data_IF_774535864990
#
_entry.id   IF_774535864990
#
_cell.length_a   1.000
_cell.length_b   1.000
_cell.length_c   1.000
_cell.angle_alpha   90.00
_cell.angle_beta   90.00
_cell.angle_gamma   90.00
#
_symmetry.space_group_name_H-M   'P 1'
#
loop_
_entity.id
_entity.type
_entity.pdbx_description
1 polymer ?
#
# COMPACT_ATOMS: atom_id res chain seq x y z
N UNK A 1 7.94 0.79 -26.48
CA UNK A 1 7.06 2.32 -25.99
C UNK A 1 7.90 3.04 -24.49
N UNK A 2 8.65 3.96 -24.68
CA UNK A 2 9.30 4.69 -23.71
C UNK A 2 8.54 5.56 -22.89
N UNK A 3 7.41 5.28 -22.71
CA UNK A 3 6.59 5.63 -21.41
C UNK A 3 6.47 5.45 -20.14
N UNK A 4 6.31 6.09 -18.98
CA UNK A 4 6.16 6.23 -17.75
C UNK A 4 4.76 6.67 -17.39
N UNK A 5 4.02 5.55 -17.09
CA UNK A 5 2.77 5.74 -16.01
C UNK A 5 2.92 5.62 -14.64
N UNK A 6 2.40 6.76 -14.28
CA UNK A 6 2.71 7.02 -12.87
C UNK A 6 1.47 6.81 -11.79
N UNK A 7 1.34 6.07 -10.76
CA UNK A 7 0.24 5.94 -9.94
C UNK A 7 0.52 5.99 -8.63
N UNK A 8 -0.55 7.13 -7.96
CA UNK A 8 -0.17 7.44 -6.83
C UNK A 8 -1.00 6.68 -5.90
N UNK A 9 -1.09 5.95 -4.92
CA UNK A 9 -2.31 4.49 -4.60
C UNK A 9 -2.46 4.77 -2.89
N UNK A 10 -1.76 5.98 -2.69
CA UNK A 10 -1.89 6.44 -0.70
C UNK A 10 -1.61 5.20 -0.19
N UNK A 11 -1.96 4.67 1.22
CA UNK A 11 -1.29 3.21 1.67
C UNK A 11 -2.57 2.48 0.89
N UNK A 12 -1.11 1.46 0.68
CA UNK A 12 -1.56 0.13 0.36
C UNK A 12 -1.23 -1.14 1.14
N UNK A 13 -2.03 -2.46 0.85
CA UNK A 13 -1.56 -3.28 2.40
C UNK A 13 -0.40 -4.13 1.54
N UNK A 14 0.85 -4.36 2.63
CA UNK A 14 1.90 -5.58 1.78
C UNK A 14 1.34 -6.11 0.63
N UNK A 15 0.26 -6.95 0.93
CA UNK A 15 0.07 -7.90 0.16
C UNK A 15 -0.41 -7.92 -1.35
N UNK A 16 -1.40 -6.51 -1.47
CA UNK A 16 -1.71 -5.66 -2.54
C UNK A 16 -1.04 -5.25 -3.45
N UNK A 17 -0.12 -4.43 -2.97
CA UNK A 17 1.48 -4.18 -3.67
C UNK A 17 1.98 -5.18 -4.09
N UNK A 18 2.26 -6.25 -3.66
CA UNK A 18 2.72 -7.52 -4.31
C UNK A 18 1.89 -7.70 -5.19
N UNK A 19 0.53 -7.99 -5.35
CA UNK A 19 -0.14 -8.75 -6.54
C UNK A 19 -0.33 -7.20 -7.51
N UNK A 20 -0.28 -6.14 -7.34
CA UNK A 20 -0.49 -4.89 -8.29
C UNK A 20 1.10 -5.06 -8.73
N UNK A 21 2.07 -4.77 -8.43
CA UNK A 21 3.49 -5.32 -9.03
C UNK A 21 3.90 -6.40 -9.77
N UNK A 22 2.49 -7.65 -9.85
CA UNK A 22 2.63 -8.89 -10.50
C UNK A 22 1.89 -8.51 -11.33
N UNK A 23 0.72 -7.85 -11.45
CA UNK A 23 -0.25 -7.48 -12.85
C UNK A 23 0.83 -6.62 -13.51
N UNK A 24 0.71 -5.83 -13.21
CA UNK A 24 1.69 -5.04 -13.96
C UNK A 24 2.60 -5.30 -14.51
N UNK A 25 3.77 -6.20 -13.97
CA UNK A 25 4.74 -6.84 -14.62
C UNK A 25 4.41 -7.61 -15.99
N UNK A 26 3.37 -8.65 -15.43
CA UNK A 26 2.55 -9.43 -16.29
C UNK A 26 2.36 -8.70 -17.91
N UNK A 27 1.84 -7.39 -17.64
CA UNK A 27 0.80 -6.95 -18.68
C UNK A 27 2.22 -6.26 -19.56
N UNK A 28 3.33 -5.55 -18.66
CA UNK A 28 4.24 -4.94 -19.16
C UNK A 28 5.37 -5.75 -20.03
N UNK A 29 4.99 -7.51 -19.35
CA UNK A 29 5.84 -8.43 -20.69
C UNK A 29 5.17 -8.28 -21.99
N UNK A 30 4.14 -8.37 -22.01
CA UNK A 30 2.86 -8.71 -23.12
C UNK A 30 3.44 -7.19 -23.85
N UNK A 31 3.65 -6.10 -23.69
CA UNK A 31 3.52 -5.29 -24.24
C UNK A 31 2.52 -4.45 -24.46
N UNK A 32 1.77 -4.56 -23.31
CA UNK A 32 0.11 -4.02 -23.25
C UNK A 32 0.29 -2.73 -22.69
N UNK A 33 1.07 -2.63 -21.88
CA UNK A 33 1.22 -0.95 -21.32
C UNK A 33 2.98 -0.59 -21.43
N UNK A 34 3.59 0.43 -20.91
CA UNK A 34 4.10 0.88 -20.75
C UNK A 34 4.69 0.86 -19.41
N UNK A 35 5.58 1.14 -19.20
CA UNK A 35 6.75 1.55 -17.75
C UNK A 35 5.94 1.78 -16.97
N UNK A 36 6.08 1.47 -15.81
CA UNK A 36 5.00 1.63 -14.36
C UNK A 36 5.88 2.17 -13.09
N UNK A 37 5.52 3.52 -12.36
CA UNK A 37 5.98 3.57 -11.05
C UNK A 37 4.54 3.28 -10.21
N UNK A 38 4.62 2.77 -9.49
CA UNK A 38 3.81 3.14 -8.00
C UNK A 38 4.69 3.75 -6.83
N UNK A 39 3.41 4.83 -6.90
CA UNK A 39 3.61 5.60 -5.32
C UNK A 39 2.98 5.06 -4.46
N UNK A 40 3.33 4.60 -3.20
CA UNK A 40 2.58 4.18 -1.89
C UNK A 40 2.93 4.25 -0.72
N UNK A 41 2.33 4.43 0.23
CA UNK A 41 2.84 3.97 1.95
C UNK A 41 2.25 2.46 2.01
N UNK A 42 2.65 1.88 3.21
CA UNK A 42 2.35 0.88 3.48
C UNK A 42 1.94 0.53 5.09
N UNK A 43 0.84 0.35 5.82
CA UNK A 43 0.89 -0.36 6.91
C UNK A 43 2.32 -0.77 7.88
N UNK A 44 2.07 -0.81 9.05
CA UNK A 44 3.52 -1.39 9.76
C UNK A 44 4.06 -2.58 9.49
N UNK A 45 4.72 -2.68 9.03
CA UNK A 45 5.50 -3.88 8.20
C UNK A 45 6.60 -4.24 8.20
N UNK A 46 7.15 -5.45 8.78
CA UNK A 46 8.87 -5.89 8.27
C UNK A 46 8.47 -7.28 7.02
N UNK A 47 9.56 -6.70 6.15
CA UNK A 47 9.55 -7.76 4.85
C UNK A 47 10.83 -8.52 4.79
N UNK A 48 11.21 -9.05 5.25
CA UNK A 48 12.41 -10.27 4.93
C UNK A 48 13.20 -10.39 3.86
N UNK A 49 13.69 -9.65 3.11
CA UNK A 49 14.41 -10.15 2.05
C UNK A 49 15.38 -11.38 1.45
N UNK A 50 15.61 -11.94 0.52
CA UNK A 50 15.94 -12.82 -0.05
C UNK A 50 17.52 -13.38 0.87
N UNK A 51 18.13 -12.52 1.17
CA UNK A 51 19.52 -12.31 2.39
C UNK A 51 19.60 -12.18 3.74
N UNK A 52 18.25 -12.28 3.98
CA UNK A 52 17.55 -11.71 5.39
C UNK A 52 17.36 -13.36 6.25
N UNK A 53 17.80 -13.10 7.79
CA UNK A 53 17.83 -13.91 8.40
C UNK A 53 16.70 -13.48 9.67
N UNK A 54 16.12 -14.40 10.18
CA UNK A 54 14.86 -14.12 11.03
C UNK A 54 15.08 -13.51 12.29
N UNK A 55 16.54 -13.99 12.63
CA UNK A 55 17.48 -13.46 14.00
C UNK A 55 17.62 -12.28 13.56
N UNK A 56 17.49 -11.14 12.27
CA UNK A 56 17.84 -9.81 12.85
C UNK A 56 16.26 -9.10 13.35
N UNK A 57 15.25 -9.84 13.01
CA UNK A 57 13.76 -9.49 14.13
C UNK A 57 14.52 -9.56 14.88
N UNK A 58 14.63 -8.20 16.29
CA UNK A 58 14.95 -8.56 17.12
C UNK A 58 13.97 -8.12 18.27
N UNK A 59 12.37 -8.06 17.84
CA UNK A 59 11.25 -7.60 18.77
C UNK A 59 10.67 -9.08 18.76
N UNK A 60 9.92 -9.12 19.90
CA UNK A 60 9.17 -10.41 19.82
C UNK A 60 8.03 -10.84 19.19
N UNK A 61 7.74 -12.08 18.91
CA UNK A 61 6.08 -11.77 17.91
C UNK A 61 4.81 -11.14 18.97
N UNK A 62 5.16 -11.28 20.25
CA UNK A 62 4.09 -10.58 20.86
C UNK A 62 4.00 -8.99 20.81
N UNK A 63 5.10 -8.60 20.63
CA UNK A 63 5.46 -6.99 20.71
C UNK A 63 5.39 -6.41 19.39
N UNK A 64 5.17 -7.22 18.28
CA UNK A 64 5.01 -7.22 16.98
C UNK A 64 3.58 -7.01 16.42
N UNK A 65 2.42 -8.12 17.29
CA UNK A 65 1.48 -8.16 17.12
C UNK A 65 0.64 -7.01 18.23
N UNK A 66 1.15 -6.29 19.54
CA UNK A 66 0.87 -5.57 19.88
C UNK A 66 0.77 -4.06 19.23
N UNK A 67 1.87 -4.06 18.04
CA UNK A 67 2.32 -2.93 17.44
C UNK A 67 1.83 -2.97 16.08
N UNK A 68 0.75 -4.07 15.82
CA UNK A 68 0.26 -4.27 14.58
C UNK A 68 1.25 -4.25 13.57
N UNK A 69 2.53 -5.07 13.73
CA UNK A 69 3.72 -5.22 12.37
C UNK A 69 3.29 -6.31 11.87
N UNK A 70 3.10 -6.88 10.97
CA UNK A 70 2.67 -7.71 10.11
C UNK A 70 3.94 -8.39 9.17
N UNK A 71 4.40 -9.49 9.49
CA UNK A 71 5.90 -9.83 8.69
C UNK A 71 5.72 -10.85 6.95
N UNK A 72 6.56 -10.50 6.62
CA UNK A 72 6.58 -10.92 4.99
C UNK A 72 7.61 -11.53 4.63
N UNK A 73 7.96 -12.84 4.27
CA UNK A 73 9.13 -12.84 3.73
C UNK A 73 8.30 -12.72 1.60
N UNK A 74 9.74 -12.25 0.83
CA UNK A 74 9.39 -11.40 -0.49
C UNK A 74 10.80 -12.01 -0.77
N UNK A 75 10.92 -11.78 -2.02
CA UNK A 75 12.48 -12.20 -3.21
C UNK A 75 12.82 -11.07 -3.55
N UNK A 76 12.36 -9.58 -3.02
CA UNK A 76 13.45 -9.02 -3.03
C UNK A 76 14.80 -8.82 -2.90
N UNK A 77 15.65 -7.91 -3.08
CA UNK A 77 17.08 -8.41 -2.85
C UNK A 77 17.32 -7.57 -1.38
N UNK A 78 18.31 -8.30 -0.38
CA UNK A 78 18.85 -7.33 0.51
C UNK A 78 18.04 -7.95 1.42
N UNK A 79 18.54 -7.66 2.95
CA UNK A 79 17.98 -8.16 3.97
C UNK A 79 16.61 -7.61 4.54
N UNK A 80 16.19 -7.65 6.05
CA UNK A 80 14.81 -7.28 6.52
C UNK A 80 15.04 -5.51 6.60
N UNK A 81 13.68 -4.95 6.05
CA UNK A 81 13.21 -3.40 6.22
C UNK A 81 11.67 -3.29 6.80
N UNK A 82 11.95 -2.26 7.63
CA UNK A 82 10.53 -1.92 7.54
C UNK A 82 10.20 -1.04 6.86
N UNK A 83 8.58 -1.03 6.59
CA UNK A 83 7.55 -0.36 5.75
C UNK A 83 6.88 0.52 6.78
N UNK A 84 6.00 2.08 7.16
CA UNK A 84 4.88 1.91 7.82
C UNK A 84 4.23 3.12 7.02
N UNK A 85 3.21 3.69 8.04
CA UNK A 85 3.18 5.31 7.46
C UNK A 85 4.00 6.61 7.38
N UNK A 86 4.24 7.24 6.68
CA UNK A 86 5.23 8.46 6.29
C UNK A 86 5.88 8.04 5.71
N UNK A 87 6.42 6.86 5.21
CA UNK A 87 7.28 6.39 4.47
C UNK A 87 6.91 6.26 2.33
N UNK A 88 7.34 6.77 2.07
CA UNK A 88 7.15 6.62 0.30
C UNK A 88 7.76 5.57 -0.39
N UNK A 89 7.38 4.54 -0.58
CA UNK A 89 7.34 3.52 -1.48
C UNK A 89 7.58 3.77 -2.41
N UNK A 90 8.17 3.56 -3.36
CA UNK A 90 8.30 3.63 -4.89
C UNK A 90 8.58 2.17 -5.52
N UNK A 91 7.84 1.41 -6.25
CA UNK A 91 7.86 0.27 -7.23
C UNK A 91 8.16 0.54 -8.53
N UNK A 92 9.01 0.72 -9.17
CA UNK A 92 9.54 0.68 -10.55
C UNK A 92 8.87 -0.79 -11.06
N UNK A 93 8.37 -0.51 -11.85
CA UNK A 93 8.14 -1.93 -12.80
C UNK A 93 8.43 -1.42 -14.07
N UNK A 94 9.80 -1.42 -14.70
CA UNK A 94 9.96 -1.37 -15.83
C UNK A 94 11.00 -2.69 -16.47
N UNK A 95 10.31 -2.67 -18.16
CA UNK A 95 11.41 -3.56 -18.96
C UNK A 95 12.72 -2.62 -19.56
N UNK A 96 13.64 -3.10 -18.97
CA UNK A 96 15.13 -2.34 -18.73
C UNK A 96 15.16 -2.78 -20.38
N UNK A 97 15.58 -1.83 -21.52
CA UNK A 97 15.99 -2.18 -22.87
C UNK A 97 17.86 -2.46 -22.68
N UNK A 98 17.93 -3.28 -23.56
CA UNK A 98 19.43 -4.05 -23.60
C UNK A 98 20.47 -3.32 -23.52
N UNK A 99 20.33 -2.18 -23.24
CA UNK A 99 21.58 -1.14 -23.33
C UNK A 99 22.08 -0.87 -21.87
N UNK A 100 20.56 -1.25 -21.04
CA UNK A 100 20.53 -1.09 -19.81
C UNK A 100 20.30 -2.43 -19.01
N UNK A 101 21.39 -3.47 -19.28
CA UNK A 101 21.15 -4.54 -19.01
C UNK A 101 21.76 -4.64 -18.01
N UNK A 102 22.38 -4.33 -16.60
CA UNK A 102 23.00 -4.14 -15.94
C UNK A 102 22.45 -3.54 -14.49
N UNK A 103 22.26 -5.02 -13.64
CA UNK A 103 21.66 -4.96 -12.18
C UNK A 103 22.27 -3.44 -11.12
N UNK A 104 23.48 -3.59 -11.20
CA UNK A 104 24.14 -2.37 -10.44
C UNK A 104 24.37 -1.42 -10.69
N UNK A 105 24.04 -1.31 -12.65
CA UNK A 105 23.46 0.30 -13.22
C UNK A 105 22.19 1.31 -12.57
N UNK A 106 21.35 -0.33 -12.93
CA UNK A 106 19.93 0.20 -12.68
C UNK A 106 19.65 0.46 -10.99
N UNK A 107 20.60 -0.30 -10.09
CA UNK A 107 20.30 0.10 -8.70
C UNK A 107 21.20 1.62 -8.35
N UNK A 108 22.17 1.74 -8.77
CA UNK A 108 22.55 3.23 -8.84
C UNK A 108 21.55 4.38 -9.71
N UNK A 109 21.31 3.98 -10.72
CA UNK A 109 19.92 4.82 -11.79
C UNK A 109 18.81 5.31 -10.12
N UNK A 110 18.20 3.74 -9.55
CA UNK A 110 17.29 4.09 -8.18
C UNK A 110 18.05 5.40 -7.56
N UNK A 111 19.32 5.06 -6.92
CA UNK A 111 19.79 5.59 -6.21
C UNK A 111 19.60 7.08 -6.08
N UNK A 112 19.92 7.73 -7.71
CA UNK A 112 20.25 8.72 -8.79
C UNK A 112 18.77 9.67 -8.54
N UNK A 113 17.75 9.02 -8.56
CA UNK A 113 16.48 9.85 -8.81
C UNK A 113 16.12 10.06 -6.91
N UNK A 114 16.32 9.24 -5.70
CA UNK A 114 16.35 9.74 -4.66
C UNK A 114 17.29 10.98 -4.42
N UNK A 115 18.51 10.62 -4.63
CA UNK A 115 19.51 11.96 -4.19
C UNK A 115 18.97 13.18 -4.71
N UNK A 116 18.55 12.83 -6.08
CA UNK A 116 18.14 14.38 -6.60
C UNK A 116 17.30 15.04 -6.24
N UNK A 117 16.32 13.84 -5.45
CA UNK A 117 15.07 14.23 -4.79
C UNK A 117 15.40 14.92 -3.50
N UNK A 118 16.34 14.63 -3.08
CA UNK A 118 16.67 15.01 -1.73
C UNK A 118 17.27 16.28 -1.67
N UNK A 119 18.53 16.26 -2.87
CA UNK A 119 18.79 17.61 -3.36
C UNK A 119 18.06 19.19 -3.20
N UNK A 120 16.37 18.89 -4.23
CA UNK A 120 15.60 19.66 -4.11
C UNK A 120 15.49 20.30 -2.57
N UNK A 121 15.56 19.79 -1.85
CA UNK A 121 15.14 19.89 -0.32
C UNK A 121 16.15 20.64 0.35
N UNK A 122 17.71 20.94 -0.44
CA UNK A 122 18.77 21.31 0.27
C UNK A 122 19.52 20.02 1.13
N UNK A 123 19.03 19.27 1.21
CA UNK A 123 20.00 17.65 1.57
C UNK A 123 21.37 17.05 0.46
N UNK A 124 22.38 17.29 1.01
CA UNK A 124 23.25 16.24 0.70
C UNK A 124 23.22 15.17 1.46
N UNK A 125 22.93 14.30 -0.08
CA UNK A 125 22.99 13.07 0.36
C UNK A 125 23.99 11.66 -0.66
N UNK A 126 24.30 10.66 -0.55
CA UNK A 126 24.69 9.85 -1.66
C UNK A 126 24.98 8.33 -1.33
N UNK A 127 25.96 7.35 -2.31
CA UNK A 127 25.54 5.94 -1.56
C UNK A 127 27.05 5.59 -0.98
N UNK A 128 26.81 4.87 -0.08
CA UNK A 128 27.90 3.98 0.71
C UNK A 128 28.33 2.73 0.15
N UNK A 129 29.23 2.08 -0.26
CA UNK A 129 29.66 0.98 -1.10
C UNK A 129 29.73 -0.06 -0.33
N UNK A 130 28.85 -1.20 -0.73
CA UNK A 130 28.73 -2.40 -0.21
C UNK A 130 26.94 -1.94 0.61
N UNK A 131 26.72 -0.58 1.02
CA UNK A 131 25.59 -0.45 1.28
C UNK A 131 24.53 -0.01 0.99
N UNK A 132 23.63 -0.86 -0.55
CA UNK A 132 22.80 -0.46 -1.15
C UNK A 132 21.57 0.49 -0.47
N UNK A 133 21.53 1.63 -0.85
CA UNK A 133 20.18 2.26 -0.45
C UNK A 133 20.99 4.28 -0.47
N UNK A 134 20.25 5.45 -0.02
CA UNK A 134 20.67 6.33 0.06
C UNK A 134 20.60 7.06 1.15
N UNK A 135 22.42 7.58 1.74
CA UNK A 135 22.44 7.98 2.94
C UNK A 135 23.04 9.72 3.41
N UNK A 136 22.72 10.00 4.64
CA UNK A 136 23.47 11.19 4.63
C UNK A 136 24.68 10.70 5.84
N UNK A 137 25.32 11.79 5.40
CA UNK A 137 26.78 11.51 5.65
C UNK A 137 27.37 10.62 4.97
N UNK A 138 28.90 10.16 5.81
CA UNK A 138 29.93 9.38 4.73
C UNK A 138 30.55 7.92 5.54
N UNK A 139 30.52 6.91 4.73
CA UNK A 139 31.06 5.67 5.23
C UNK A 139 31.89 5.94 6.35
N UNK A 140 31.65 4.93 7.55
CA UNK A 140 32.64 5.10 8.41
C UNK A 140 32.19 6.74 9.27
N UNK A 141 31.64 7.11 9.64
CA UNK A 141 31.29 8.62 10.20
C UNK A 141 30.29 8.17 11.19
N UNK A 142 29.97 7.99 12.02
CA UNK A 142 29.40 7.94 13.30
C UNK A 142 28.18 9.12 13.22
N UNK A 143 28.25 9.77 12.17
CA UNK A 143 26.88 10.49 11.63
C UNK A 143 26.35 9.75 10.48
N UNK A 144 26.81 9.09 9.98
CA UNK A 144 26.11 8.26 8.63
C UNK A 144 25.01 7.27 9.21
N UNK A 145 23.62 7.89 8.18
CA UNK A 145 22.50 7.71 8.73
C UNK A 145 21.81 7.52 7.11
N UNK A 146 21.15 6.27 7.09
CA UNK A 146 20.30 5.88 6.34
C UNK A 146 19.23 6.63 5.97
N UNK A 147 18.67 6.83 5.18
CA UNK A 147 17.04 8.26 4.35
C UNK A 147 16.30 7.37 3.61
N UNK A 148 17.10 6.46 2.51
CA UNK A 148 16.26 4.93 1.63
C UNK A 148 16.87 4.30 1.71
N UNK A 149 15.69 3.21 1.52
CA UNK A 149 16.51 1.48 1.24
C UNK A 149 16.16 1.22 0.15
N UNK A 150 17.00 0.09 -0.89
CA UNK A 150 16.76 -0.26 -1.78
C UNK A 150 16.66 -1.76 -1.90
N UNK A 151 15.68 -2.22 -2.60
CA UNK A 151 15.56 -3.78 -2.43
C UNK A 151 14.93 -3.87 -3.96
N UNK A 152 15.31 -5.02 -4.74
CA UNK A 152 15.13 -4.89 -6.14
C UNK A 152 14.97 -6.35 -6.49
N UNK A 153 13.91 -6.98 -7.20
CA UNK A 153 13.89 -7.76 -7.79
C UNK A 153 14.18 -7.29 -9.83
N UNK A 154 15.13 -8.31 -10.30
CA UNK A 154 15.03 -8.26 -11.74
C UNK A 154 14.90 -9.90 -12.29
N UNK A 155 13.93 -9.72 -12.95
CA UNK A 155 13.44 -11.09 -14.06
C UNK A 155 13.42 -10.62 -15.38
N UNK A 156 14.22 -11.26 -15.59
CA UNK A 156 14.39 -11.47 -17.85
C UNK A 156 14.35 -9.82 -17.59
N UNK A 157 14.93 -8.93 -16.39
CA UNK A 157 15.37 -7.67 -16.92
C UNK A 157 13.71 -6.78 -17.68
N UNK A 158 12.89 -7.71 -16.74
CA UNK A 158 12.01 -6.88 -15.88
C UNK A 158 12.16 -6.66 -14.44
N UNK A 159 11.94 -5.17 -13.77
CA UNK A 159 12.05 -4.92 -12.38
C UNK A 159 10.65 -5.00 -11.40
N UNK A 160 10.85 -5.01 -10.44
CA UNK A 160 10.00 -5.41 -9.53
C UNK A 160 10.50 -4.91 -8.01
N UNK A 161 9.67 -5.00 -6.92
CA UNK A 161 10.43 -3.97 -5.78
C UNK A 161 10.58 -2.71 -6.35
N UNK A 162 11.51 -2.20 -5.07
CA UNK A 162 12.20 -0.68 -5.52
C UNK A 162 13.36 -0.33 -4.22
N UNK A 163 12.32 1.40 -3.69
CA UNK A 163 13.05 1.39 -2.72
C UNK A 163 11.94 2.19 -1.96
N UNK A 164 12.49 2.60 -0.49
CA UNK A 164 11.50 2.86 0.92
C UNK A 164 12.40 4.23 1.42
N UNK A 165 11.86 5.63 1.07
CA UNK A 165 12.32 6.83 1.19
C UNK A 165 11.27 7.21 2.49
N UNK A 166 11.91 7.59 3.22
CA UNK A 166 11.41 7.45 4.60
C UNK A 166 11.34 9.52 4.60
N UNK A 167 10.57 9.85 4.69
CA UNK A 167 9.90 11.62 4.94
C UNK A 167 9.30 11.21 5.52
N UNK A 168 8.35 11.27 6.36
CA UNK A 168 7.65 11.45 7.97
C UNK A 168 7.73 10.12 8.63
N UNK A 169 8.63 9.34 8.31
CA UNK A 169 8.10 7.85 8.97
C UNK A 169 8.73 8.08 10.90
N UNK A 170 8.03 6.99 10.99
CA UNK A 170 8.36 6.92 12.32
C UNK A 170 9.54 5.56 12.94
N UNK A 171 11.03 6.60 12.60
CA UNK A 171 11.65 5.80 12.88
C UNK A 171 12.11 5.10 14.28
N UNK A 172 11.79 4.78 15.58
CA UNK A 172 11.54 3.84 16.33
C UNK A 172 11.08 2.53 16.08
N UNK A 173 10.41 2.67 15.18
CA UNK A 173 9.77 1.16 14.01
C UNK A 173 11.07 0.51 14.16
N UNK A 174 12.03 1.30 13.45
CA UNK A 174 13.44 0.33 13.11
C UNK A 174 14.01 -0.18 13.82
N UNK A 175 13.98 -0.18 15.12
CA UNK A 175 14.07 -0.47 16.49
C UNK A 175 13.74 -1.72 16.94
N UNK A 176 12.84 -2.37 15.72
CA UNK A 176 12.22 -3.79 16.09
C UNK A 176 13.18 -4.44 15.38
N UNK A 177 14.05 -4.35 14.39
CA UNK A 177 15.05 -5.06 13.45
C UNK A 177 16.82 -4.51 13.73
N UNK A 178 17.17 -5.34 13.38
CA UNK A 178 18.95 -4.97 13.03
C UNK A 178 19.08 -4.68 11.38
N UNK A 179 18.69 -3.23 11.02
CA UNK A 179 18.73 -3.22 9.45
C UNK A 179 19.97 -4.01 9.00
N UNK A 180 19.91 -5.04 7.99
CA UNK A 180 21.43 -5.20 7.06
C UNK A 180 22.47 -5.37 7.99
N UNK A 181 22.10 -5.93 9.07
CA UNK A 181 23.30 -6.53 10.11
C UNK A 181 24.05 -5.31 10.27
N UNK A 182 23.90 -3.99 10.04
CA UNK A 182 24.76 -2.70 10.73
C UNK A 182 24.24 -2.52 11.90
N UNK A 183 24.42 -2.47 12.90
CA UNK A 183 24.63 -1.98 13.76
C UNK A 183 25.07 -0.45 14.49
N UNK A 184 26.08 0.33 13.61
CA UNK A 184 27.17 0.99 13.76
C UNK A 184 26.40 2.34 13.03
N UNK A 185 25.23 2.09 11.84
CA UNK A 185 24.51 3.02 11.17
C UNK A 185 23.11 3.37 11.84
N UNK A 186 23.26 5.18 11.68
CA UNK A 186 21.33 5.44 11.93
C UNK A 186 20.68 5.42 11.10
N UNK A 187 19.16 5.04 11.11
CA UNK A 187 17.94 5.68 10.32
C UNK A 187 17.70 7.30 10.28
N UNK A 188 17.01 8.08 9.22
CA UNK A 188 16.61 9.37 9.44
C UNK A 188 15.98 9.02 8.47
N UNK A 189 14.90 10.77 8.17
CA UNK A 189 13.77 10.80 7.59
C UNK A 189 14.03 12.37 7.29
N UNK A 190 13.60 13.01 6.14
CA UNK A 190 13.19 14.05 5.86
C UNK A 190 12.53 14.94 6.53
N UNK A 191 11.40 14.44 7.46
CA UNK A 191 10.93 15.16 8.61
C UNK A 191 12.42 15.56 9.40
N UNK A 192 13.12 14.44 9.87
CA UNK A 192 13.80 14.85 11.01
C UNK A 192 15.10 15.53 10.28
N UNK A 193 15.95 15.44 8.88
CA UNK A 193 16.51 16.36 8.45
C UNK A 193 15.93 17.55 8.15
N UNK A 194 15.07 17.92 7.86
CA UNK A 194 14.31 19.52 7.51
C UNK A 194 13.53 19.83 9.13
N UNK A 195 13.53 19.33 10.50
CA UNK A 195 12.79 19.95 10.89
C UNK A 195 11.39 20.38 11.18
N UNK A 196 10.82 19.79 10.13
CA UNK A 196 9.10 20.05 9.49
C UNK A 196 8.39 18.81 8.60
N UNK A 197 7.16 18.82 8.93
CA UNK A 197 6.52 17.91 8.27
C UNK A 197 6.85 17.94 6.53
N UNK A 198 6.99 17.21 5.88
CA UNK A 198 7.33 16.93 4.46
C UNK A 198 6.03 16.98 4.01
N UNK A 199 5.02 17.05 3.32
CA UNK A 199 3.85 16.93 2.37
C UNK A 199 4.40 15.47 1.42
N UNK A 200 3.88 14.30 1.27
CA UNK A 200 4.04 13.18 0.47
C UNK A 200 3.77 13.24 -0.86
N UNK A 201 2.79 14.04 -1.44
CA UNK A 201 2.33 14.57 -2.57
C UNK A 201 3.51 15.26 -3.06
N UNK A 202 4.14 15.98 -2.30
CA UNK A 202 5.63 17.06 -3.32
C UNK A 202 6.35 15.85 -3.31
N UNK A 203 7.09 15.14 -2.66
CA UNK A 203 7.91 14.05 -2.62
C UNK A 203 7.84 13.01 -3.94
N UNK A 204 6.52 12.84 -3.83
CA UNK A 204 6.20 11.55 -4.97
C UNK A 204 6.18 12.91 -6.23
N UNK A 205 5.69 13.52 -6.54
CA UNK A 205 5.81 14.38 -7.77
C UNK A 205 7.27 14.94 -7.93
N UNK A 206 7.90 14.76 -7.53
CA UNK A 206 9.61 14.74 -7.51
C UNK A 206 10.43 13.75 -7.59
N UNK A 207 10.14 12.84 -6.62
CA UNK A 207 10.86 11.53 -7.59
C UNK A 207 10.00 11.13 -8.67
N UNK A 208 8.97 11.16 -8.71
CA UNK A 208 8.39 10.61 -10.29
C UNK A 208 9.24 11.02 -11.61
N UNK A 209 9.39 12.43 -11.20
CA UNK A 209 10.04 13.32 -12.28
C UNK A 209 11.65 12.88 -12.40
N UNK A 210 12.04 12.96 -11.15
CA UNK A 210 13.52 11.80 -11.54
C UNK A 210 13.65 10.71 -12.09
N UNK A 211 12.90 10.33 -11.90
CA UNK A 211 12.12 8.67 -12.35
C UNK A 211 12.09 8.74 -13.65
N UNK A 212 11.55 9.69 -14.51
CA UNK A 212 11.11 10.30 -15.93
C UNK A 212 12.18 10.55 -16.53
N UNK A 213 13.71 11.01 -15.53
CA UNK A 213 14.27 12.10 -16.53
C UNK A 213 16.12 10.78 -16.55
N UNK A 214 16.05 9.88 -15.29
CA UNK A 214 17.33 9.32 -15.13
C UNK A 214 16.92 8.54 -15.90
N UNK A 215 15.49 7.67 -16.10
CA UNK A 215 15.29 6.53 -17.34
C UNK A 215 14.91 6.95 -18.84
N UNK A 216 14.95 8.02 -19.26
CA UNK A 216 14.87 8.61 -20.15
C UNK A 216 13.64 8.69 -20.90
N UNK A 217 12.41 8.57 -19.68
CA UNK A 217 11.26 7.84 -20.09
C UNK A 217 10.31 9.72 -20.29
N UNK A 218 9.05 9.22 -21.36
CA UNK A 218 8.27 10.11 -21.09
C UNK A 218 7.33 9.91 -20.63
N UNK A 219 6.61 10.37 -19.29
CA UNK A 219 5.38 10.52 -18.46
C UNK A 219 4.50 10.58 -19.72
N UNK A 220 3.26 9.61 -18.44
CA UNK A 220 2.29 9.84 -19.20
C UNK A 220 1.46 9.91 -17.99
N UNK A 221 0.00 10.70 -18.36
CA UNK A 221 -0.91 10.43 -17.07
C UNK A 221 -1.84 8.87 -16.55
N UNK A 222 -1.93 8.56 -15.89
CA UNK A 222 -2.60 7.66 -15.68
C UNK A 222 -4.55 7.29 -15.66
N UNK A 223 -5.20 6.52 -16.30
CA UNK A 223 -6.92 7.20 -16.31
C UNK A 223 -7.34 7.04 -14.42
N UNK A 224 -7.99 7.80 -14.31
CA UNK A 224 -8.49 8.04 -13.13
C UNK A 224 -8.59 7.28 -12.68
N UNK A 225 -8.35 6.79 -10.93
CA UNK A 225 -8.57 5.66 -9.91
C UNK A 225 -9.80 5.88 -9.50
N UNK A 226 -10.98 4.47 -10.32
CA UNK A 226 -11.94 4.59 -9.19
C UNK A 226 -12.01 4.70 -8.21
N UNK A 227 -12.70 5.72 -7.15
CA UNK A 227 -12.92 5.05 -5.79
C UNK A 227 -14.15 4.58 -5.09
N UNK A 228 -14.01 3.62 -4.26
CA UNK A 228 -15.33 3.08 -4.29
C UNK A 228 -15.14 2.84 -2.62
N UNK A 229 -16.00 2.34 -1.73
CA UNK A 229 -16.31 2.43 -0.42
C UNK A 229 -16.71 1.14 0.35
N UNK A 230 -16.20 0.41 1.13
CA UNK A 230 -17.14 -0.48 1.83
C UNK A 230 -17.32 -0.30 3.08
N UNK A 231 -18.44 -0.93 3.66
CA UNK A 231 -18.80 -0.64 5.61
C UNK A 231 -19.55 -1.64 5.53
N UNK A 232 -18.61 -2.39 6.57
CA UNK A 232 -19.26 -3.22 7.25
C UNK A 232 -20.09 -2.81 8.77
N UNK A 233 -21.54 -3.24 8.15
CA UNK A 233 -22.90 -3.06 9.28
C UNK A 233 -22.44 -4.34 10.42
N UNK A 234 -22.12 -3.88 11.12
CA UNK A 234 -22.72 -5.03 12.93
C UNK A 234 -23.51 -4.59 13.22
N UNK A 235 -24.02 -5.28 14.12
CA UNK A 235 -24.90 -5.50 15.66
C UNK A 235 -24.92 -6.04 16.55
N UNK A 236 -25.01 -6.17 17.44
CA UNK A 236 -25.11 -7.31 18.79
C UNK A 236 -22.79 -6.38 19.12
N UNK A 237 -22.95 -7.21 20.31
CA UNK A 237 -21.36 -7.18 20.91
C UNK A 237 -20.70 -8.32 20.92
N UNK A 238 -19.44 -8.64 20.94
CA UNK A 238 -18.69 -9.72 21.71
C UNK A 238 -19.15 -11.08 20.73
N UNK A 239 -19.36 -12.17 21.35
CA UNK A 239 -19.81 -13.25 20.75
C UNK A 239 -21.32 -13.30 20.08
N UNK A 240 -22.26 -12.21 20.46
CA UNK A 240 -23.32 -12.23 19.95
C UNK A 240 -23.43 -11.25 18.70
N UNK A 241 -22.17 -10.75 18.07
CA UNK A 241 -21.64 -9.62 16.68
C UNK A 241 -22.11 -10.45 16.09
N UNK A 242 -22.97 -9.92 14.81
CA UNK A 242 -23.37 -10.26 13.62
C UNK A 242 -23.08 -9.30 12.64
N UNK A 243 -22.79 -9.78 11.53
CA UNK A 243 -22.57 -8.88 10.50
C UNK A 243 -23.05 -9.08 9.09
N UNK A 244 -23.92 -7.97 8.78
CA UNK A 244 -24.78 -7.49 7.25
C UNK A 244 -23.71 -8.18 6.36
N UNK A 245 -24.84 -9.49 5.56
CA UNK A 245 -24.10 -9.77 4.52
C UNK A 245 -25.49 -9.69 3.26
N UNK A 246 -25.13 -9.14 2.38
CA UNK A 246 -25.92 -8.69 1.25
C UNK A 246 -25.69 -9.51 -0.02
N UNK A 247 -26.47 -10.14 -0.50
CA UNK A 247 -26.14 -10.64 -1.61
C UNK A 247 -26.66 -10.32 -3.47
N UNK A 248 -25.92 -10.13 -3.91
CA UNK A 248 -25.78 -9.35 -5.07
C UNK A 248 -27.10 -10.52 -5.89
N UNK A 249 -27.84 -9.57 -7.10
CA UNK A 249 -28.59 -10.60 -7.97
C UNK A 249 -27.83 -11.29 -9.18
N UNK A 250 -28.43 -12.19 -9.27
CA UNK A 250 -27.20 -13.69 -10.36
C UNK A 250 -27.14 -12.67 -11.28
N UNK A 251 -27.74 -11.98 -12.27
CA UNK A 251 -27.25 -10.84 -13.46
C UNK A 251 -26.17 -10.23 -12.53
N UNK A 252 -25.54 -9.48 -11.57
CA UNK A 252 -24.70 -9.01 -10.84
C UNK A 252 -23.70 -9.58 -10.42
N UNK A 253 -23.63 -11.25 -10.76
CA UNK A 253 -22.69 -11.96 -10.21
C UNK A 253 -23.04 -13.27 -9.05
N UNK A 254 -24.11 -12.68 -8.35
CA UNK A 254 -24.73 -13.65 -7.38
C UNK A 254 -24.24 -14.12 -6.00
N UNK A 255 -23.03 -12.74 -5.72
CA UNK A 255 -22.06 -13.63 -4.71
C UNK A 255 -22.73 -12.71 -3.52
N UNK A 256 -22.42 -12.91 -2.42
CA UNK A 256 -22.03 -12.42 -1.05
C UNK A 256 -21.38 -10.58 -0.74
N UNK A 257 -21.76 -10.19 -0.44
CA UNK A 257 -20.80 -8.88 -0.16
C UNK A 257 -21.19 -7.96 1.46
N UNK A 258 -20.23 -7.23 1.91
CA UNK A 258 -21.00 -6.16 2.93
C UNK A 258 -21.25 -5.05 2.09
N UNK A 259 -21.89 -3.89 2.67
CA UNK A 259 -22.22 -2.65 1.83
C UNK A 259 -21.09 -2.00 0.73
N UNK A 260 -21.23 -1.59 -0.44
CA UNK A 260 -20.18 -1.75 -1.28
C UNK A 260 -20.41 -0.57 -2.26
N UNK A 261 -20.13 0.62 -2.79
CA UNK A 261 -20.46 2.07 -3.33
C UNK A 261 -19.31 2.52 -4.34
N UNK A 262 -20.09 3.35 -5.30
CA UNK A 262 -18.80 3.87 -6.24
C UNK A 262 -19.00 5.78 -5.13
N UNK A 263 -17.89 6.07 -5.39
CA UNK A 263 -17.86 7.62 -5.43
C UNK A 263 -18.28 8.48 -6.16
N UNK A 264 -19.27 9.53 -5.82
CA UNK A 264 -19.73 10.36 -6.76
C UNK A 264 -18.41 11.29 -7.17
N UNK A 265 -18.51 12.52 -8.22
CA UNK A 265 -17.74 13.38 -8.10
C UNK A 265 -17.89 14.40 -7.53
N UNK A 266 -16.68 14.61 -6.38
CA UNK A 266 -15.99 15.77 -5.55
C UNK A 266 -16.91 15.29 -4.10
N UNK A 267 -17.64 13.96 -4.07
CA UNK A 267 -17.78 13.13 -2.66
C UNK A 267 -16.70 12.97 -2.01
N UNK A 268 -16.67 13.03 -0.33
CA UNK A 268 -15.79 12.53 0.37
C UNK A 268 -16.33 11.09 0.38
N UNK A 269 -15.20 10.37 0.93
CA UNK A 269 -15.05 8.80 1.23
C UNK A 269 -16.23 7.77 2.21
N UNK A 270 -16.04 9.30 3.36
CA UNK A 270 -17.10 9.03 4.31
C UNK A 270 -18.68 9.29 4.21
N UNK A 271 -18.68 10.34 2.82
CA UNK A 271 -20.05 10.66 2.73
C UNK A 271 -20.59 9.67 1.92
N UNK A 272 -20.05 9.05 1.04
CA UNK A 272 -20.13 7.77 0.13
C UNK A 272 -20.52 6.53 1.17
N UNK A 273 -19.93 6.68 2.06
CA UNK A 273 -19.78 5.46 2.92
C UNK A 273 -21.33 5.47 3.61
N UNK A 274 -21.96 6.75 4.21
CA UNK A 274 -22.82 7.01 4.75
C UNK A 274 -24.34 7.32 3.79
N UNK A 275 -24.20 7.48 2.48
CA UNK A 275 -24.82 7.61 1.43
C UNK A 275 -25.58 5.80 1.00
N UNK A 276 -24.40 5.12 0.59
CA UNK A 276 -24.66 3.86 0.11
C UNK A 276 -24.87 3.28 1.13
N UNK A 277 -24.47 3.16 2.21
CA UNK A 277 -25.22 2.47 3.64
C UNK A 277 -26.91 2.87 3.52
N UNK A 278 -26.91 3.64 3.59
CA UNK A 278 -29.07 4.30 3.49
C UNK A 278 -29.49 3.78 2.55
N UNK A 279 -28.69 3.71 0.74
CA UNK A 279 -29.38 3.41 -0.23
C UNK A 279 -29.38 1.75 -0.35
N UNK A 280 -28.52 1.20 0.41
CA UNK A 280 -28.25 -0.38 0.53
C UNK A 280 -29.09 -1.26 1.44
N UNK A 281 -29.35 -0.16 2.25
CA UNK A 281 -30.14 -1.02 3.94
C UNK A 281 -31.05 -0.01 4.39
N UNK A 282 -31.12 0.78 4.21
CA UNK A 282 -32.46 2.08 4.62
C UNK A 282 -31.83 2.71 5.75
N UNK A 283 -30.86 2.24 6.44
CA UNK A 283 -30.02 2.64 7.77
C UNK A 283 -29.29 3.89 7.56
N UNK A 284 -29.57 4.85 8.80
CA UNK A 284 -28.90 6.32 8.56
C UNK A 284 -28.31 5.88 10.46
N UNK A 285 -26.71 5.71 10.12
CA UNK A 285 -26.16 5.96 11.49
C UNK A 285 -24.55 6.57 10.93
N UNK A 286 -23.64 6.56 12.38
CA UNK A 286 -22.52 7.10 11.91
C UNK A 286 -21.72 5.85 11.15
N UNK A 287 -20.91 6.77 10.23
CA UNK A 287 -19.36 5.47 9.91
C UNK A 287 -18.38 5.83 10.51
N UNK A 288 -17.77 5.01 10.64
CA UNK A 288 -16.30 5.14 11.78
C UNK A 288 -15.40 4.52 10.40
N UNK A 289 -14.21 5.48 10.26
CA UNK A 289 -13.37 5.34 9.16
C UNK A 289 -12.43 3.98 9.73
N UNK A 290 -11.95 3.00 9.29
CA UNK A 290 -11.08 2.16 9.32
C UNK A 290 -9.86 2.18 8.94
N UNK A 291 -9.49 3.77 8.62
CA UNK A 291 -8.39 3.43 8.41
C UNK A 291 -7.79 2.57 7.21
N UNK A 292 -8.75 2.05 6.47
CA UNK A 292 -8.36 1.15 5.48
C UNK A 292 -8.55 0.74 4.14
N UNK A 293 -7.54 0.63 3.25
CA UNK A 293 -7.08 1.39 1.63
C UNK A 293 -6.97 0.19 1.51
N UNK A 294 -7.65 -0.50 0.19
CA UNK A 294 -7.23 -1.44 -0.61
C UNK A 294 -7.50 -0.81 -1.92
N UNK A 295 -6.08 -1.48 -2.60
CA UNK A 295 -6.03 -0.86 -4.26
C UNK A 295 -5.89 -2.51 -4.94
N UNK A 296 -6.73 -2.21 -5.81
CA UNK A 296 -7.08 -4.19 -6.64
C UNK A 296 -7.17 -3.12 -8.13
N UNK A 297 -7.18 -4.34 -9.07
CA UNK A 297 -7.31 -4.29 -10.20
C UNK A 297 -8.58 -4.93 -10.67
N UNK A 298 -9.67 -3.96 -11.75
CA UNK A 298 -10.50 -4.29 -12.05
C UNK A 298 -10.70 -4.73 -13.34
N UNK A 299 -11.59 -5.86 -13.94
CA UNK A 299 -11.86 -6.16 -15.49
C UNK A 299 -10.57 -6.37 -16.18
N UNK A 300 -11.12 -7.13 -17.45
CA UNK A 300 -9.58 -7.71 -18.77
C UNK A 300 -9.05 -6.63 -18.80
N UNK A 301 -9.26 -5.36 -18.97
CA UNK A 301 -9.33 -4.38 -19.59
C UNK A 301 -7.92 -3.98 -19.50
N UNK A 302 -7.18 -3.16 -20.33
CA UNK A 302 -5.44 -2.92 -20.75
C UNK A 302 -5.28 -1.64 -21.16
N UNK A 303 -4.63 -0.56 -20.44
CA UNK A 303 -3.67 -1.09 -19.42
C UNK A 303 -5.07 -1.71 -18.36
N UNK A 304 -4.86 -2.35 -16.75
CA UNK A 304 -5.69 -2.70 -16.28
C UNK A 304 -6.36 -1.26 -15.05
N UNK A 305 -7.74 -1.44 -14.64
CA UNK A 305 -8.19 -0.20 -14.24
C UNK A 305 -7.70 -0.44 -12.72
N UNK A 306 -7.70 0.20 -12.23
CA UNK A 306 -7.43 0.25 -10.49
C UNK A 306 -8.66 1.04 -9.98
N UNK A 307 -9.08 0.54 -8.78
CA UNK A 307 -9.76 0.71 -7.56
C UNK A 307 -8.79 0.93 -6.83
N UNK A 308 -9.49 2.16 -5.37
CA UNK A 308 -8.84 2.36 -4.63
C UNK A 308 -10.45 2.07 -3.86
N UNK A 309 -10.49 1.15 -2.85
CA UNK A 309 -11.64 0.86 -1.91
C UNK A 309 -11.35 1.29 -0.57
N UNK A 310 -12.39 2.54 0.32
CA UNK A 310 -12.03 2.73 1.67
C UNK A 310 -13.13 2.20 2.02
N UNK A 311 -12.59 1.68 3.57
CA UNK A 311 -13.07 1.04 4.34
C UNK A 311 -13.52 1.67 5.73
N UNK A 312 -14.96 1.10 5.97
CA UNK A 312 -15.55 1.48 7.03
C UNK A 312 -16.83 0.80 7.97
N UNK A 313 -17.00 0.74 8.62
CA UNK A 313 -17.79 0.11 9.99
C UNK A 313 -18.69 1.25 10.68
N UNK A 314 -20.16 0.53 10.45
CA UNK A 314 -21.29 0.89 10.97
C UNK A 314 -22.19 0.32 11.63
N UNK A 315 -22.39 0.34 12.77
CA UNK A 315 -23.36 0.06 14.28
C UNK A 315 -24.74 0.07 14.06
N UNK A 316 -25.77 -0.83 13.58
CA UNK A 316 -27.09 -1.10 13.77
C UNK A 316 -27.32 -0.89 15.44
N UNK A 317 -28.33 0.06 15.90
CA UNK A 317 -28.94 -0.71 17.04
C UNK A 317 -30.01 -0.41 17.44
N UNK A 318 -30.71 -1.49 18.30
CA UNK A 318 -32.11 -1.63 18.23
C UNK A 318 -32.54 -2.55 16.95
N UNK A 319 -34.14 -3.11 17.07
CA UNK A 319 -34.61 -3.91 16.03
C UNK A 319 -34.53 -2.73 14.88
N UNK A 320 -33.48 -3.39 13.86
CA UNK A 320 -33.58 -2.53 12.24
C UNK A 320 -33.90 -3.27 11.23
N UNK A 321 -35.09 -2.93 10.66
CA UNK A 321 -35.55 -3.80 9.51
C UNK A 321 -34.62 -3.37 8.38
N UNK A 322 -34.00 -4.54 7.38
CA UNK A 322 -33.10 -3.84 6.36
C UNK A 322 -33.60 -3.49 5.18
N UNK A 323 -33.79 -2.68 4.53
CA UNK A 323 -34.64 -2.72 3.27
C UNK A 323 -33.67 -2.35 1.96
N UNK A 324 -33.45 -3.51 1.54
CA UNK A 324 -32.75 -3.64 0.23
C UNK A 324 -32.79 -2.86 -0.97
N UNK A 325 -31.55 -2.07 -1.26
CA UNK A 325 -31.84 -1.57 -2.51
C UNK A 325 -32.07 -2.62 -3.93
N UNK A 326 -31.80 -1.92 -5.23
CA UNK A 326 -32.15 -2.72 -6.52
C UNK A 326 -31.19 -3.88 -6.74
N UNK A 327 -29.75 -3.30 -6.22
CA UNK A 327 -29.05 -4.57 -6.39
C UNK A 327 -28.96 -5.76 -5.95
N UNK A 328 -29.52 -5.76 -4.97
CA UNK A 328 -29.21 -6.83 -4.19
C UNK A 328 -30.40 -7.97 -3.98
N UNK A 329 -30.75 -9.46 -3.57
CA UNK A 329 -32.41 -10.08 -3.30
C UNK A 329 -32.34 -10.87 -2.49
N UNK A 330 -31.20 -10.94 -1.54
CA UNK A 330 -31.36 -11.35 -0.49
C UNK A 330 -30.20 -10.65 0.99
N UNK A 331 -30.64 -10.63 1.96
CA UNK A 331 -29.86 -10.51 3.00
C UNK A 331 -29.48 -11.53 4.12
N UNK A 332 -28.54 -11.67 4.92
CA UNK A 332 -28.64 -12.07 6.03
C UNK A 332 -27.44 -11.66 7.38
N UNK A 333 -28.11 -11.67 8.59
CA UNK A 333 -26.80 -11.67 9.75
C UNK A 333 -26.33 -12.71 9.67
N UNK A 334 -24.82 -12.62 10.10
CA UNK A 334 -23.67 -13.80 10.28
C UNK A 334 -22.94 -13.39 11.37
N UNK A 335 -22.72 -14.81 11.93
CA UNK A 335 -21.49 -14.42 12.49
C UNK A 335 -19.92 -14.12 12.07
N UNK A 336 -18.87 -13.13 12.64
CA UNK A 336 -17.73 -12.96 12.06
C UNK A 336 -16.94 -14.10 11.13
N UNK A 337 -17.18 -15.12 11.61
CA UNK A 337 -16.51 -16.46 11.03
C UNK A 337 -17.11 -16.78 9.65
N UNK A 338 -18.22 -16.71 10.12
CA UNK A 338 -19.17 -17.51 8.80
C UNK A 338 -18.80 -15.89 7.59
N UNK A 339 -18.97 -14.82 8.07
CA UNK A 339 -19.04 -13.61 7.34
C UNK A 339 -17.36 -13.63 6.09
N UNK A 340 -16.81 -13.96 6.92
CA UNK A 340 -15.09 -14.51 6.37
C UNK A 340 -14.74 -14.96 5.41
N UNK A 341 -15.76 -16.48 5.93
CA UNK A 341 -15.71 -17.48 5.14
C UNK A 341 -16.43 -17.66 3.54
N UNK A 342 -17.71 -16.52 3.51
CA UNK A 342 -18.60 -16.27 2.78
C UNK A 342 -18.19 -15.32 1.86
N UNK A 343 -17.43 -14.55 2.25
CA UNK A 343 -17.02 -13.41 1.53
C UNK A 343 -15.63 -13.66 0.46
N UNK A 344 -15.63 -13.59 -0.57
CA UNK A 344 -15.10 -13.81 -2.37
C UNK A 344 -13.88 -12.88 -1.97
N UNK A 345 -14.37 -11.39 -1.50
CA UNK A 345 -12.91 -10.78 -2.03
C UNK A 345 -12.01 -10.41 -0.36
N UNK A 346 -11.05 -10.50 -0.58
CA UNK A 346 -10.05 -10.37 0.11
C UNK A 346 -10.42 -9.08 1.35
N UNK A 347 -10.56 -7.84 0.22
CA UNK A 347 -10.56 -6.54 0.69
C UNK A 347 -12.21 -6.49 1.47
N UNK A 348 -12.66 -7.38 1.26
CA UNK A 348 -13.95 -7.42 2.09
C UNK A 348 -13.71 -7.79 3.40
N UNK A 349 -13.34 -9.06 3.35
CA UNK A 349 -12.85 -9.82 4.46
C UNK A 349 -12.02 -9.10 5.60
N UNK A 350 -10.85 -8.42 5.12
CA UNK A 350 -10.10 -7.17 5.87
C UNK A 350 -11.59 -6.10 6.17
N UNK A 351 -11.93 -5.74 5.66
CA UNK A 351 -13.35 -4.65 6.58
C UNK A 351 -13.42 -5.48 7.40
N UNK A 352 -14.29 -6.70 7.64
CA UNK A 352 -14.57 -7.23 8.41
C UNK A 352 -14.29 -7.08 9.48
N UNK A 353 -13.09 -7.62 9.35
CA UNK A 353 -11.73 -8.17 10.88
C UNK A 353 -11.74 -7.25 11.27
N UNK A 354 -11.38 -5.47 10.34
CA UNK A 354 -10.80 -4.39 11.19
C UNK A 354 -12.70 -4.07 11.91
N UNK A 355 -13.70 -4.00 11.34
CA UNK A 355 -14.84 -3.75 11.92
C UNK A 355 -15.12 -4.29 13.48
N UNK A 356 -14.99 -6.09 13.06
CA UNK A 356 -14.87 -6.23 14.58
C UNK A 356 -14.10 -5.99 15.48
N UNK A 357 -12.83 -5.45 15.40
CA UNK A 357 -11.85 -5.16 16.09
C UNK A 357 -12.42 -3.61 16.92
N UNK A 358 -12.97 -2.62 15.81
CA UNK A 358 -13.18 -1.32 16.32
C UNK A 358 -14.23 -1.03 16.98
N UNK A 359 -15.23 -2.16 16.72
CA UNK A 359 -16.83 -1.88 17.14
C UNK A 359 -16.62 -3.08 18.32
N UNK A 360 -15.46 -3.89 18.72
CA UNK A 360 -15.48 -4.04 19.77
C UNK A 360 -15.54 -4.31 21.38
N UNK A 361 -15.57 -3.01 21.52
CA UNK A 361 -15.49 -2.14 22.62
C UNK A 361 -16.86 -1.36 22.88
#
# INVERSE_FOLDING_TARGET
MNTLTVYRLGRVEYEDGLQLMKLFGETRRQGLCGDVLLLLEHPPVLTLGRAAKRANIVASDARLSDEGVEVFETDRGGDVTYHGPGQLVAYPIFLLPEHRHDVRRYVRDVEQCVIRTLAEYGITSGTIPKWPGVWIGQEGSPDARKIAAIGVHLSRWLTSHGLALNVNTQLPHFNLIVPCGIREAGVTSLQKELGRLVPLAEVEEKLARHFADVFELQRVEPAPLTRTVCVTLMRGRGAEARVLLLRRRPARGGFWQIVTGRLETGELPRDAAARELFEETGLRTEVVDLEYRHAFAVGAVVPPRLVEENGFAARCTGDFEVRLGDEHDAFEWVDVPTALARLPFRGLREGVKRASRVLAG
#
